data_IF_697787810428
#
_entry.id   IF_697787810428
#
_cell.length_a   1.000
_cell.length_b   1.000
_cell.length_c   1.000
_cell.angle_alpha   90.00
_cell.angle_beta   90.00
_cell.angle_gamma   90.00
#
_symmetry.space_group_name_H-M   'P 1'
#
loop_
_entity.id
_entity.type
_entity.pdbx_description
1 polymer ?
#
# COMPACT_ATOMS: atom_id res chain seq x y z
N UNK A 1 25.20 -19.42 -18.34
CA UNK A 1 24.36 -17.52 -17.73
C UNK A 1 23.96 -17.90 -16.12
N UNK A 2 24.19 -17.44 -15.10
CA UNK A 2 23.82 -17.59 -13.44
C UNK A 2 22.39 -17.10 -13.55
N UNK A 3 21.44 -18.00 -13.56
CA UNK A 3 20.47 -17.23 -13.14
C UNK A 3 20.46 -16.04 -12.03
N UNK A 4 19.41 -14.85 -12.12
CA UNK A 4 19.34 -14.10 -11.64
C UNK A 4 18.56 -14.31 -9.80
N UNK A 5 18.89 -13.77 -8.92
CA UNK A 5 18.00 -14.01 -7.84
C UNK A 5 16.69 -13.79 -8.10
N UNK A 6 16.41 -12.69 -8.46
CA UNK A 6 14.77 -12.65 -8.82
C UNK A 6 13.88 -13.53 -9.87
N UNK A 7 14.62 -13.91 -11.47
CA UNK A 7 14.46 -15.15 -11.42
C UNK A 7 14.19 -16.27 -10.83
N UNK A 8 14.92 -16.59 -9.79
CA UNK A 8 14.85 -17.51 -9.27
C UNK A 8 13.44 -17.49 -8.25
N UNK A 9 13.23 -16.58 -7.54
CA UNK A 9 12.07 -16.00 -6.90
C UNK A 9 10.85 -16.42 -7.71
N UNK A 10 11.14 -16.11 -8.72
CA UNK A 10 9.23 -15.68 -9.99
C UNK A 10 9.23 -17.28 -10.45
N UNK A 11 10.50 -18.23 -10.72
CA UNK A 11 10.12 -19.67 -11.26
C UNK A 11 9.58 -20.06 -10.04
N UNK A 12 10.39 -20.29 -8.93
CA UNK A 12 9.73 -20.79 -7.60
C UNK A 12 8.30 -20.09 -7.05
N UNK A 13 7.89 -18.97 -7.71
CA UNK A 13 6.67 -18.27 -6.92
C UNK A 13 5.32 -18.87 -8.01
N UNK A 14 5.86 -19.02 -8.77
CA UNK A 14 4.78 -19.02 -10.12
C UNK A 14 4.50 -20.44 -10.09
N UNK A 15 5.58 -21.46 -9.87
CA UNK A 15 5.27 -23.16 -9.87
C UNK A 15 4.66 -23.42 -8.71
N UNK A 16 4.99 -22.76 -7.45
CA UNK A 16 4.10 -23.05 -5.98
C UNK A 16 2.94 -22.39 -6.54
N UNK A 17 2.21 -21.08 -6.67
CA UNK A 17 1.21 -20.36 -6.86
C UNK A 17 0.14 -21.07 -7.89
N UNK A 18 0.85 -21.63 -8.77
CA UNK A 18 -0.15 -22.43 -9.83
C UNK A 18 -0.59 -23.86 -9.37
N UNK A 19 0.27 -24.63 -8.75
CA UNK A 19 0.31 -26.14 -8.32
C UNK A 19 -1.13 -25.85 -6.99
N UNK A 20 -1.18 -24.22 -6.49
CA UNK A 20 -1.80 -24.86 -5.60
C UNK A 20 -3.43 -23.88 -5.36
N UNK A 21 -3.54 -23.56 -7.07
CA UNK A 21 -4.50 -22.54 -7.52
C UNK A 21 -6.21 -23.46 -6.74
N UNK A 22 -7.00 -23.10 -6.47
CA UNK A 22 -8.60 -23.67 -6.12
C UNK A 22 -9.94 -22.57 -7.08
N UNK A 23 -9.99 -23.39 -8.23
CA UNK A 23 -10.47 -22.61 -9.21
C UNK A 23 -11.99 -21.72 -8.85
N UNK A 24 -12.78 -22.80 -7.50
CA UNK A 24 -14.00 -22.56 -7.00
C UNK A 24 -13.98 -21.22 -6.27
N UNK A 25 -12.99 -21.30 -5.40
CA UNK A 25 -12.67 -20.16 -4.01
C UNK A 25 -12.53 -19.30 -5.15
N UNK A 26 -11.17 -18.86 -6.01
CA UNK A 26 -11.19 -17.79 -7.02
C UNK A 26 -12.20 -17.17 -7.45
N UNK A 27 -12.91 -17.69 -7.76
CA UNK A 27 -14.31 -16.95 -8.41
C UNK A 27 -14.85 -16.00 -7.25
N UNK A 28 -15.46 -17.03 -6.12
CA UNK A 28 -15.98 -16.22 -4.99
C UNK A 28 -14.79 -14.54 -4.56
N UNK A 29 -13.85 -15.06 -4.29
CA UNK A 29 -12.48 -13.79 -4.08
C UNK A 29 -12.65 -12.80 -4.97
N UNK A 30 -12.61 -13.33 -6.58
CA UNK A 30 -12.97 -11.93 -7.55
C UNK A 30 -14.37 -10.96 -7.36
N UNK A 31 -15.14 -11.92 -6.97
CA UNK A 31 -16.67 -11.78 -6.72
C UNK A 31 -16.87 -10.36 -5.90
N UNK A 32 -16.13 -11.02 -4.53
CA UNK A 32 -15.57 -9.86 -3.52
C UNK A 32 -14.93 -8.31 -3.86
N UNK A 33 -13.74 -8.77 -4.68
CA UNK A 33 -13.39 -7.31 -5.33
C UNK A 33 -13.99 -7.16 -6.29
N UNK A 34 -14.76 -7.18 -6.83
CA UNK A 34 -15.78 -6.46 -7.59
C UNK A 34 -15.79 -7.15 -9.43
N UNK A 35 -15.15 -8.24 -9.32
CA UNK A 35 -14.35 -8.94 -10.44
C UNK A 35 -13.21 -7.84 -10.78
N UNK A 36 -12.39 -7.16 -10.43
CA UNK A 36 -11.33 -6.09 -10.44
C UNK A 36 -10.14 -7.10 -11.59
N UNK A 37 -10.09 -8.20 -10.67
CA UNK A 37 -8.70 -8.91 -11.28
C UNK A 37 -9.30 -10.36 -10.94
N UNK A 38 -8.33 -11.17 -11.92
CA UNK A 38 -7.96 -12.36 -11.70
C UNK A 38 -7.21 -13.54 -10.33
N UNK A 39 -7.79 -14.85 -9.85
CA UNK A 39 -7.42 -14.80 -8.74
C UNK A 39 -7.07 -16.27 -9.16
N UNK A 40 -6.36 -16.41 -8.25
CA UNK A 40 -5.82 -18.41 -8.09
C UNK A 40 -6.72 -18.89 -7.03
N UNK A 41 -7.03 -17.83 -6.23
CA UNK A 41 -8.08 -18.51 -5.30
C UNK A 41 -7.59 -19.16 -3.54
N UNK A 42 -6.29 -19.11 -3.18
CA UNK A 42 -6.15 -19.84 -2.38
C UNK A 42 -5.65 -18.91 -1.07
N UNK A 43 -6.06 -19.79 0.16
CA UNK A 43 -6.42 -18.69 1.42
C UNK A 43 -4.84 -18.01 1.73
N UNK A 44 -5.35 -16.84 2.67
CA UNK A 44 -3.93 -16.10 2.79
C UNK A 44 -3.13 -16.92 3.41
N UNK A 45 -3.47 -17.86 4.34
CA UNK A 45 -2.37 -18.46 5.56
C UNK A 45 -1.47 -19.17 3.98
N UNK A 46 -2.11 -20.09 3.48
CA UNK A 46 -1.79 -20.87 2.14
C UNK A 46 -0.60 -19.94 1.09
N UNK A 47 -1.10 -18.91 0.77
CA UNK A 47 -0.40 -17.90 0.61
C UNK A 47 1.10 -17.23 1.15
N UNK A 48 1.10 -17.05 2.39
CA UNK A 48 2.17 -16.46 3.26
C UNK A 48 3.07 -17.86 3.68
N UNK A 49 2.35 -19.04 3.22
CA UNK A 49 3.23 -20.19 3.21
C UNK A 49 4.28 -20.80 1.96
N UNK A 50 3.29 -20.61 0.84
CA UNK A 50 3.95 -20.40 -0.45
C UNK A 50 4.87 -19.66 -0.58
N UNK A 51 4.58 -18.01 -0.19
CA UNK A 51 5.72 -16.91 -0.56
C UNK A 51 6.90 -17.40 0.42
N UNK A 52 6.64 -17.77 1.74
CA UNK A 52 7.70 -17.93 2.49
C UNK A 52 8.79 -19.31 2.13
N UNK A 53 8.16 -20.23 1.45
CA UNK A 53 8.78 -21.49 0.83
C UNK A 53 9.46 -20.68 -1.00
N UNK A 54 9.13 -19.88 -1.45
CA UNK A 54 9.77 -19.33 -2.66
C UNK A 54 10.59 -19.06 -2.77
N UNK A 55 10.79 -17.86 -1.57
CA UNK A 55 12.04 -17.39 -0.99
C UNK A 55 13.49 -18.46 -0.24
N UNK A 56 12.89 -19.38 0.18
CA UNK A 56 14.01 -20.00 1.16
C UNK A 56 14.91 -20.46 1.05
N UNK A 57 15.95 -20.63 1.45
CA UNK A 57 17.54 -20.23 1.10
C UNK A 57 18.00 -19.44 -0.34
N UNK A 58 16.97 -18.40 -0.46
CA UNK A 58 17.96 -17.36 -1.06
C UNK A 58 18.66 -16.28 -0.31
N UNK A 59 19.64 -15.63 -1.11
CA UNK A 59 20.16 -14.74 -0.23
C UNK A 59 19.48 -13.43 -0.31
N UNK A 60 20.05 -12.67 0.27
CA UNK A 60 19.22 -11.22 0.81
C UNK A 60 18.87 -10.68 -0.85
N UNK A 61 17.86 -10.03 -0.92
CA UNK A 61 17.79 -9.61 -2.65
C UNK A 61 18.34 -7.82 -2.45
N UNK A 62 18.73 -8.03 -3.63
CA UNK A 62 19.93 -6.34 -4.17
C UNK A 62 17.95 -5.52 -4.13
N UNK A 63 18.72 -4.05 -4.34
CA UNK A 63 17.68 -3.35 -5.03
C UNK A 63 16.68 -3.96 -6.21
N UNK A 64 17.89 -4.05 -6.97
CA UNK A 64 17.30 -4.37 -8.43
C UNK A 64 16.76 -5.85 -8.52
N UNK A 65 17.11 -6.46 -7.45
CA UNK A 65 16.01 -7.64 -7.43
C UNK A 65 14.52 -7.59 -6.72
N UNK A 66 14.59 -6.86 -5.95
CA UNK A 66 13.40 -6.26 -5.39
C UNK A 66 12.51 -5.39 -6.59
N UNK A 67 13.12 -4.57 -7.07
CA UNK A 67 12.08 -3.94 -8.72
C UNK A 67 11.63 -5.39 -9.94
N UNK A 68 12.72 -6.25 -10.21
CA UNK A 68 12.51 -6.96 -10.75
C UNK A 68 11.49 -7.73 -10.40
N UNK A 69 11.45 -8.26 -8.96
CA UNK A 69 10.43 -9.08 -8.74
C UNK A 69 8.88 -8.53 -8.77
N UNK A 70 9.22 -6.87 -8.47
CA UNK A 70 7.50 -6.16 -8.27
C UNK A 70 6.97 -5.95 -9.56
N UNK A 71 8.07 -5.73 -10.39
CA UNK A 71 7.38 -5.14 -11.53
C UNK A 71 6.85 -6.78 -12.46
N UNK A 72 7.73 -7.88 -12.30
CA UNK A 72 7.07 -9.39 -12.77
C UNK A 72 5.77 -9.78 -12.10
N UNK A 73 5.86 -9.54 -10.87
CA UNK A 73 4.35 -10.01 -10.46
C UNK A 73 3.79 -8.90 -10.68
N UNK A 74 3.59 -7.89 -10.64
CA UNK A 74 2.42 -6.72 -11.47
C UNK A 74 2.18 -6.95 -13.28
N UNK A 75 2.74 -7.79 -13.61
CA UNK A 75 2.39 -8.57 -15.10
C UNK A 75 1.79 -9.34 -15.22
N UNK A 76 1.56 -10.17 -13.94
CA UNK A 76 0.32 -11.25 -13.76
C UNK A 76 -0.87 -10.70 -13.50
N UNK A 77 -1.64 -11.48 -14.13
CA UNK A 77 -2.97 -11.07 -14.09
C UNK A 77 -3.69 -11.58 -12.61
N UNK A 78 -3.10 -12.49 -12.31
CA UNK A 78 -3.88 -13.32 -10.68
C UNK A 78 -3.18 -12.47 -9.59
N UNK A 79 -4.16 -11.90 -9.02
CA UNK A 79 -3.65 -10.82 -7.54
C UNK A 79 -3.04 -11.14 -6.85
N UNK A 80 -2.87 -12.47 -6.32
CA UNK A 80 -2.23 -13.33 -5.42
C UNK A 80 -0.43 -12.72 -5.42
N UNK A 81 0.20 -12.34 -7.03
CA UNK A 81 1.42 -11.71 -7.21
C UNK A 81 1.30 -10.78 -6.78
N UNK A 82 0.47 -9.61 -6.77
CA UNK A 82 0.60 -8.29 -6.47
C UNK A 82 0.86 -8.17 -5.00
N UNK A 83 0.08 -9.29 -4.04
CA UNK A 83 -0.02 -9.30 -3.13
C UNK A 83 1.51 -10.31 -2.25
N UNK A 84 1.96 -10.85 -2.97
CA UNK A 84 3.17 -11.00 -2.97
C UNK A 84 4.70 -10.12 -2.97
N UNK A 85 4.37 -9.30 -3.43
CA UNK A 85 5.02 -8.11 -4.31
C UNK A 85 4.93 -7.12 -3.01
N UNK A 86 4.08 -7.03 -2.40
CA UNK A 86 3.44 -5.93 -1.50
C UNK A 86 3.97 -6.75 -0.52
N UNK A 87 4.18 -7.85 -0.02
CA UNK A 87 4.40 -8.37 1.45
C UNK A 87 6.42 -8.51 0.91
N UNK A 88 6.88 -8.81 -0.24
CA UNK A 88 8.16 -9.11 -0.18
C UNK A 88 8.70 -7.37 -0.20
N UNK A 89 7.47 -6.71 -0.95
CA UNK A 89 8.89 -5.17 -0.49
C UNK A 89 8.73 -4.63 0.70
N UNK A 90 7.77 -5.22 1.80
CA UNK A 90 7.55 -4.92 3.09
C UNK A 90 8.37 -5.21 3.92
N UNK A 91 8.68 -6.46 3.77
CA UNK A 91 9.72 -7.35 4.61
C UNK A 91 11.02 -6.40 4.48
N UNK A 92 11.39 -6.10 3.03
CA UNK A 92 13.06 -5.47 2.29
C UNK A 92 12.70 -4.14 2.52
N UNK A 93 11.98 -3.39 2.73
CA UNK A 93 11.94 -1.72 3.25
C UNK A 93 13.23 -0.94 3.62
N UNK A 94 14.18 -2.19 4.07
CA UNK A 94 15.12 -1.50 4.57
C UNK A 94 16.71 -0.89 3.51
N UNK A 95 16.04 -2.09 2.76
CA UNK A 95 17.07 -2.09 1.30
C UNK A 95 17.25 -1.11 0.26
N UNK A 96 16.05 -0.94 -0.47
CA UNK A 96 15.50 0.51 -1.42
C UNK A 96 15.87 1.65 -0.87
N UNK A 97 16.77 2.40 -1.85
CA UNK A 97 17.53 4.02 -2.11
C UNK A 97 16.22 4.66 -2.22
N UNK A 98 16.10 5.86 -2.45
CA UNK A 98 15.05 7.32 -2.65
C UNK A 98 14.60 6.71 -4.40
N UNK A 99 15.12 6.47 -5.37
CA UNK A 99 14.93 6.03 -6.41
C UNK A 99 14.02 5.27 -6.95
N UNK A 100 13.72 4.23 -5.79
CA UNK A 100 12.62 3.18 -5.53
C UNK A 100 11.03 4.06 -5.84
N UNK A 101 10.80 5.31 -5.26
CA UNK A 101 9.96 5.32 -5.21
C UNK A 101 9.11 5.99 -6.87
N UNK A 102 9.81 5.91 -7.68
CA UNK A 102 9.65 6.21 -9.26
C UNK A 102 8.71 4.73 -9.53
N UNK A 103 9.45 3.47 -8.61
CA UNK A 103 8.87 1.93 -8.91
C UNK A 103 7.48 1.82 -8.32
N UNK A 104 7.74 2.45 -7.15
CA UNK A 104 6.64 2.39 -6.05
C UNK A 104 5.47 3.13 -6.66
N UNK A 105 5.23 4.45 -7.15
CA UNK A 105 4.47 5.24 -8.13
C UNK A 105 4.28 4.43 -9.33
N UNK A 106 4.96 3.55 -10.15
CA UNK A 106 4.46 2.16 -11.06
C UNK A 106 2.89 1.40 -10.49
N UNK A 107 3.58 0.78 -9.49
CA UNK A 107 2.92 -0.19 -8.85
C UNK A 107 1.82 0.39 -8.54
N UNK A 108 1.75 1.60 -7.85
CA UNK A 108 0.32 2.08 -6.92
C UNK A 108 -0.52 3.10 -8.23
N UNK A 109 -0.19 2.91 -9.57
CA UNK A 109 -0.73 3.73 -10.76
C UNK A 109 -1.41 2.95 -11.53
N UNK A 110 -0.90 1.61 -11.44
CA UNK A 110 -1.12 0.58 -12.62
C UNK A 110 -1.68 -0.33 -11.56
N UNK A 111 -2.86 -1.17 -12.64
CA UNK A 111 -3.90 -2.59 -11.55
C UNK A 111 -4.18 -1.75 -9.91
N UNK A 112 -4.41 -0.64 -9.97
CA UNK A 112 -4.78 0.09 -8.50
C UNK A 112 -6.15 -0.48 -8.09
N UNK A 113 -5.77 -0.82 -6.89
CA UNK A 113 -7.21 -1.19 -5.98
C UNK A 113 -6.54 -0.86 -4.28
N UNK A 114 -7.76 -0.76 -3.47
CA UNK A 114 -7.45 -0.28 -1.97
C UNK A 114 -6.08 -1.78 -1.39
N UNK A 115 -6.38 -2.75 -2.08
CA UNK A 115 -6.08 -4.07 -1.56
C UNK A 115 -4.41 -3.89 -1.51
N UNK A 116 -4.05 -3.76 -2.76
CA UNK A 116 -2.45 -3.21 -2.85
C UNK A 116 -2.27 -1.96 -2.60
N UNK A 117 -2.27 -0.76 -3.05
CA UNK A 117 -2.49 0.62 -3.07
C UNK A 117 -2.43 0.60 -0.98
N UNK A 118 -3.05 0.29 -0.24
CA UNK A 118 -2.90 0.79 1.17
C UNK A 118 -1.61 -0.33 1.66
N UNK A 119 -1.25 -1.25 1.36
CA UNK A 119 0.05 -1.92 1.93
C UNK A 119 1.13 -1.20 1.57
N UNK A 120 1.00 -0.96 0.32
CA UNK A 120 2.12 -0.13 -0.40
C UNK A 120 2.63 1.32 -0.03
N UNK A 121 1.41 2.09 0.25
CA UNK A 121 1.29 3.16 1.30
C UNK A 121 1.79 3.20 2.56
N UNK A 122 1.16 2.49 3.28
CA UNK A 122 1.18 2.42 4.83
C UNK A 122 2.63 1.64 5.01
N UNK A 123 3.17 0.84 4.68
CA UNK A 123 4.66 -0.61 5.01
C UNK A 123 5.47 0.13 4.08
N UNK A 124 5.35 0.01 2.96
CA UNK A 124 6.40 0.29 2.16
C UNK A 124 6.68 1.80 1.69
N UNK A 125 6.12 2.65 0.98
CA UNK A 125 6.31 4.15 0.85
C UNK A 125 6.81 4.78 2.30
N UNK A 126 5.85 4.59 3.00
CA UNK A 126 5.75 5.20 4.37
C UNK A 126 7.12 4.89 4.85
N UNK A 127 7.66 3.48 4.73
CA UNK A 127 8.94 3.05 5.23
C UNK A 127 10.47 3.76 4.86
N UNK A 128 9.95 3.51 3.20
CA UNK A 128 10.67 4.38 2.50
C UNK A 128 11.33 5.75 2.55
N UNK A 129 9.99 6.82 2.47
CA UNK A 129 9.66 7.89 3.26
C UNK A 129 10.58 8.44 4.66
N UNK A 130 10.20 7.63 5.74
CA UNK A 130 10.41 7.50 7.23
C UNK A 130 12.33 7.45 6.92
N UNK A 131 12.73 6.46 5.79
CA UNK A 131 14.52 6.32 5.71
C UNK A 131 14.90 7.86 4.63
N UNK A 132 14.57 8.41 4.06
CA UNK A 132 14.92 9.07 3.04
C UNK A 132 13.83 10.59 2.84
N UNK A 133 13.94 11.56 3.78
CA UNK A 133 13.15 12.46 4.30
C UNK A 133 13.42 13.21 2.69
N UNK A 134 14.17 13.80 1.92
CA UNK A 134 13.75 14.37 0.83
C UNK A 134 12.42 13.87 -0.13
N UNK A 135 12.35 12.27 0.06
CA UNK A 135 11.10 12.14 -0.67
C UNK A 135 9.68 12.91 0.09
N UNK A 136 9.87 12.99 0.65
CA UNK A 136 8.93 14.32 1.53
C UNK A 136 8.17 15.84 0.32
N UNK A 137 9.04 15.98 -0.54
CA UNK A 137 8.38 17.07 -1.32
C UNK A 137 7.79 15.79 -2.33
N UNK A 138 7.78 14.62 -3.15
CA UNK A 138 7.52 13.66 -3.96
C UNK A 138 5.72 13.94 -2.71
N UNK A 139 5.65 13.40 -1.89
CA UNK A 139 4.44 12.91 -1.40
C UNK A 139 3.43 14.34 -1.15
N UNK A 140 4.14 15.47 -1.47
CA UNK A 140 3.69 16.70 -0.51
C UNK A 140 2.70 17.27 -2.48
N UNK A 141 3.45 16.64 -3.53
CA UNK A 141 2.70 16.84 -4.77
C UNK A 141 1.72 15.23 -5.31
N UNK A 142 1.95 14.59 -4.60
CA UNK A 142 0.87 13.56 -5.05
C UNK A 142 0.05 13.62 -3.79
N UNK A 143 -0.54 14.73 -2.60
CA UNK A 143 -1.19 15.25 -1.97
C UNK A 143 -2.19 15.73 -2.80
N UNK A 144 -1.95 16.23 -4.14
CA UNK A 144 -2.51 17.07 -4.87
C UNK A 144 -2.72 16.30 -6.11
N UNK A 145 -2.19 14.96 -6.99
CA UNK A 145 -2.32 14.84 -7.87
C UNK A 145 -3.88 14.23 -8.34
N UNK A 146 -3.75 14.49 -9.41
CA UNK A 146 -4.99 14.05 -10.26
C UNK A 146 -5.71 12.65 -10.08
N UNK A 147 -4.79 11.69 -9.67
CA UNK A 147 -4.83 9.96 -9.63
C UNK A 147 -4.88 9.93 -8.33
N UNK A 148 -6.54 9.12 -7.22
CA UNK A 148 -6.94 9.07 -6.36
C UNK A 148 -5.70 8.18 -6.02
N UNK A 149 -5.16 7.40 -6.35
CA UNK A 149 -4.43 6.39 -5.49
C UNK A 149 -3.03 6.58 -4.91
N UNK A 150 -2.76 7.61 -5.98
CA UNK A 150 -1.07 8.85 -5.33
C UNK A 150 -1.59 9.52 -4.39
N UNK A 151 -2.55 10.12 -4.10
CA UNK A 151 -3.89 11.11 -2.96
C UNK A 151 -3.98 10.11 -1.87
N UNK A 152 -4.39 9.12 -2.46
CA UNK A 152 -4.76 8.03 -1.39
C UNK A 152 -3.25 7.57 -0.36
N UNK A 153 -2.12 7.55 -1.14
CA UNK A 153 -0.69 6.77 -1.13
C UNK A 153 -0.57 8.08 0.10
N UNK A 154 -0.29 9.63 -0.18
CA UNK A 154 0.34 10.69 0.15
C UNK A 154 -0.25 10.66 1.96
N UNK A 155 -2.38 10.63 2.15
CA UNK A 155 -2.35 10.65 2.78
C UNK A 155 -2.26 9.56 4.18
N UNK A 156 -2.39 8.21 3.54
CA UNK A 156 -1.83 7.12 4.65
C UNK A 156 -0.25 6.67 4.78
N UNK A 157 0.54 7.56 3.95
CA UNK A 157 2.08 7.09 4.10
C UNK A 157 2.37 7.16 5.69
N UNK A 158 2.50 8.31 6.20
CA UNK A 158 2.31 8.19 7.72
C UNK A 158 1.83 7.06 8.83
N UNK A 159 0.83 6.77 8.21
CA UNK A 159 -0.12 5.83 9.43
C UNK A 159 -0.07 4.52 10.40
N UNK A 160 1.56 4.32 10.51
CA UNK A 160 2.55 3.92 11.43
C UNK A 160 3.74 4.51 11.86
N UNK A 161 3.70 6.14 11.89
CA UNK A 161 4.68 7.02 12.20
C UNK A 161 4.20 7.40 14.15
N UNK A 162 3.04 7.16 14.50
CA UNK A 162 2.87 7.46 15.79
C UNK A 162 3.38 8.56 16.15
N UNK A 163 4.02 8.97 17.11
CA UNK A 163 4.46 9.74 17.71
C UNK A 163 5.59 11.14 16.69
N UNK A 164 6.27 9.98 15.62
CA UNK A 164 6.86 10.64 15.02
C UNK A 164 5.92 11.48 13.67
N UNK A 165 4.48 11.10 13.85
CA UNK A 165 3.98 11.69 12.20
C UNK A 165 4.01 13.35 12.69
N UNK A 166 4.51 13.68 11.39
CA UNK A 166 4.30 15.37 10.82
C UNK A 166 2.53 15.53 10.57
N UNK A 167 2.54 16.43 11.75
CA UNK A 167 1.13 16.39 11.69
C UNK A 167 0.57 17.87 10.85
N UNK A 168 1.73 18.49 10.15
CA UNK A 168 1.31 19.64 9.66
C UNK A 168 0.83 19.02 8.16
N UNK A 169 1.57 18.38 7.40
CA UNK A 169 1.35 17.28 6.24
C UNK A 169 0.02 16.55 6.70
N UNK A 170 0.20 15.43 7.67
CA UNK A 170 -1.39 15.02 8.23
C UNK A 170 -2.66 16.23 7.96
N UNK A 171 -2.49 17.04 8.81
CA UNK A 171 -3.66 17.81 8.63
C UNK A 171 -3.51 18.63 7.34
N UNK A 172 -2.39 19.23 7.07
CA UNK A 172 -2.61 19.66 5.34
C UNK A 172 -3.11 19.23 4.53
N UNK A 173 -2.47 17.65 3.97
CA UNK A 173 -3.15 17.09 3.13
C UNK A 173 -4.68 16.11 3.25
N UNK A 174 -5.45 16.22 4.24
CA UNK A 174 -6.64 15.88 4.67
C UNK A 174 -7.67 17.07 4.58
N UNK A 175 -7.00 18.20 4.57
CA UNK A 175 -7.76 19.81 4.57
C UNK A 175 -7.64 20.05 2.92
N UNK A 176 -6.66 19.88 2.24
CA UNK A 176 -6.15 19.60 0.31
C UNK A 176 -7.63 18.95 0.11
N UNK A 177 -7.83 18.01 0.41
CA UNK A 177 -8.73 16.52 0.01
C UNK A 177 -10.00 16.56 0.68
N UNK A 178 -10.53 17.58 1.42
CA UNK A 178 -11.50 17.71 2.24
C UNK A 178 -12.59 17.36 1.28
N UNK A 179 -12.29 18.42 0.21
CA UNK A 179 -13.75 18.67 -0.71
C UNK A 179 -14.04 16.82 -1.64
N UNK A 180 -13.02 16.17 -1.71
CA UNK A 180 -12.67 15.08 -2.91
C UNK A 180 -14.03 14.37 -2.87
N UNK A 181 -14.18 14.29 -4.03
CA UNK A 181 -15.60 13.34 -4.19
C UNK A 181 -15.34 11.49 -4.42
N UNK A 182 -14.33 11.22 -4.34
CA UNK A 182 -14.46 9.77 -4.61
C UNK A 182 -14.40 9.42 -2.95
N UNK A 183 -14.50 8.12 -2.88
CA UNK A 183 -14.70 7.40 -1.52
C UNK A 183 -13.66 7.33 -1.07
N UNK A 184 -13.21 6.15 -1.95
CA UNK A 184 -11.44 6.30 -1.18
C UNK A 184 -10.92 7.14 -0.64
N UNK A 185 -10.40 8.25 -1.17
CA UNK A 185 -10.03 9.19 -0.38
C UNK A 185 -10.47 9.72 0.74
N UNK A 186 -12.25 10.32 0.74
CA UNK A 186 -12.67 10.30 2.33
C UNK A 186 -13.08 9.45 3.10
N UNK A 187 -12.00 8.07 2.65
CA UNK A 187 -12.45 6.74 3.68
C UNK A 187 -10.79 7.16 3.97
N UNK A 188 -9.42 7.26 3.14
CA UNK A 188 -8.13 7.53 3.80
C UNK A 188 -8.23 8.69 4.67
N UNK A 189 -9.08 10.06 4.49
CA UNK A 189 -8.87 11.60 5.79
C UNK A 189 -9.06 10.39 6.67
N UNK A 190 -10.36 10.23 6.96
CA UNK A 190 -10.57 9.33 8.34
C UNK A 190 -10.20 8.61 9.11
N UNK A 191 -9.39 7.63 7.91
CA UNK A 191 -8.78 6.37 8.22
C UNK A 191 -7.24 6.73 8.75
N UNK A 192 -7.03 7.82 8.49
CA UNK A 192 -5.21 8.73 8.51
C UNK A 192 -5.48 9.31 10.03
N UNK A 193 -6.83 10.58 10.05
CA UNK A 193 -6.95 11.18 11.29
C UNK A 193 -7.57 9.79 12.53
N UNK A 194 -8.12 8.70 12.41
CA UNK A 194 -8.44 7.95 13.39
C UNK A 194 -7.09 7.03 13.79
N UNK A 195 -6.20 6.89 13.36
CA UNK A 195 -5.07 6.23 13.69
C UNK A 195 -4.22 7.01 14.19
N UNK A 196 -3.87 8.31 13.94
CA UNK A 196 -3.29 9.68 14.86
C UNK A 196 -4.24 9.49 16.05
N UNK A 197 -5.58 9.65 16.09
CA UNK A 197 -5.64 9.98 17.38
C UNK A 197 -5.67 8.99 18.36
N UNK A 198 -5.25 7.67 17.90
CA UNK A 198 -4.46 6.82 18.84
C UNK A 198 -2.83 7.52 19.66
N UNK A 199 -2.67 8.53 19.05
CA UNK A 199 -1.24 9.26 19.30
C UNK A 199 -1.83 10.22 20.05
N UNK A 200 -2.35 11.63 19.75
CA UNK A 200 -3.28 12.34 19.93
C UNK A 200 -4.77 12.53 19.76
N UNK A 201 -5.47 11.99 20.59
CA UNK A 201 -6.71 12.28 19.85
C UNK A 201 -7.41 13.62 20.32
N UNK A 202 -6.50 14.48 21.39
CA UNK A 202 -7.43 16.03 21.48
C UNK A 202 -6.88 16.95 20.04
N UNK A 203 -5.79 16.86 19.28
CA UNK A 203 -5.12 17.46 17.97
C UNK A 203 -6.24 17.03 17.09
N UNK A 204 -6.79 15.85 16.85
CA UNK A 204 -7.87 15.06 16.05
C UNK A 204 -8.90 15.69 16.21
N UNK A 205 -9.72 15.76 17.73
CA UNK A 205 -10.63 16.50 17.72
C UNK A 205 -11.15 17.76 17.46
N UNK A 206 -9.82 18.52 18.00
CA UNK A 206 -9.49 19.71 17.24
C UNK A 206 -9.81 20.06 15.73
N UNK A 207 -9.38 19.39 15.41
CA UNK A 207 -8.93 19.34 13.33
C UNK A 207 -10.41 19.12 12.99
N UNK A 208 -11.00 18.19 13.10
CA UNK A 208 -12.26 17.96 12.88
C UNK A 208 -13.06 18.73 13.46
N UNK A 209 -13.28 19.52 14.31
CA UNK A 209 -14.32 20.37 14.59
C UNK A 209 -14.10 21.54 14.01
N UNK A 210 -12.94 21.85 13.81
CA UNK A 210 -12.66 22.92 13.17
C UNK A 210 -12.86 23.46 11.07
N UNK A 211 -12.75 21.80 11.19
CA UNK A 211 -13.22 21.40 9.43
C UNK A 211 -14.17 21.21 8.90
N UNK A 212 -15.38 20.81 10.15
CA UNK A 212 -15.76 20.22 10.31
C UNK A 212 -17.40 20.39 8.43
N UNK A 213 -17.39 21.42 8.48
CA UNK A 213 -17.90 22.49 7.05
C UNK A 213 -17.65 21.71 6.16
N UNK A 214 -16.27 20.93 5.69
CA UNK A 214 -15.50 20.82 4.73
C UNK A 214 -15.29 19.36 4.66
N UNK A 215 -15.41 18.62 5.47
CA UNK A 215 -15.01 17.23 5.61
C UNK A 215 -15.96 16.62 5.01
N UNK A 216 -15.70 15.51 4.24
CA UNK A 216 -17.36 14.64 4.42
C UNK A 216 -17.89 14.07 5.52
N UNK A 217 -19.04 13.45 5.45
CA UNK A 217 -19.88 12.78 6.76
C UNK A 217 -18.99 11.53 6.96
N UNK A 218 -18.39 11.29 5.80
CA UNK A 218 -17.78 9.97 6.17
C UNK A 218 -16.74 9.97 6.32
N UNK A 219 -15.56 11.14 5.99
CA UNK A 219 -14.39 11.54 6.72
C UNK A 219 -14.52 11.65 8.27
N UNK A 220 -15.48 12.22 8.68
CA UNK A 220 -16.07 12.83 9.99
C UNK A 220 -16.10 11.57 11.06
N UNK A 221 -17.17 10.62 10.35
CA UNK A 221 -17.74 8.87 10.88
C UNK A 221 -16.15 8.27 11.10
N UNK A 222 -15.52 8.36 10.38
CA UNK A 222 -14.16 7.05 10.39
C UNK A 222 -13.10 7.99 11.53
N UNK A 223 -12.99 9.26 11.15
CA UNK A 223 -11.80 9.71 12.10
C UNK A 223 -12.85 9.98 13.60
N UNK A 224 -14.21 9.92 13.70
CA UNK A 224 -14.17 10.10 15.64
C UNK A 224 -14.53 8.58 15.66
N UNK A 225 -14.38 7.72 15.11
CA UNK A 225 -14.90 6.64 15.60
C UNK A 225 -14.44 5.13 16.39
N UNK A 226 -13.34 6.06 17.62
CA UNK A 226 -13.08 5.66 18.31
C UNK A 226 -12.26 7.09 19.29
N UNK A 227 -12.75 7.95 19.23
CA UNK A 227 -12.87 9.49 19.88
C UNK A 227 -14.01 9.79 21.22
#
# INVERSE_FOLDING_TARGET
MTRSPADEVMERLVRLFEAAAEPERAVHTAAYMRNQFAFLGFPTPTQRALARSAVAGLPKPAEEDLRAVALACWDRDEREYQYFACDWLRANVGVPGPDFLGTARTLITTKSWWDTVDPLATRFVGGLVRRHQQLTADLDAWAGDDNLWLVRTALLHQLHYGPDTDTDRLFGYCTRQAGHADFFVRKAIGWALRHYARTDPDAVRDYVAKNRGVLSPLSVREATKHL
#
